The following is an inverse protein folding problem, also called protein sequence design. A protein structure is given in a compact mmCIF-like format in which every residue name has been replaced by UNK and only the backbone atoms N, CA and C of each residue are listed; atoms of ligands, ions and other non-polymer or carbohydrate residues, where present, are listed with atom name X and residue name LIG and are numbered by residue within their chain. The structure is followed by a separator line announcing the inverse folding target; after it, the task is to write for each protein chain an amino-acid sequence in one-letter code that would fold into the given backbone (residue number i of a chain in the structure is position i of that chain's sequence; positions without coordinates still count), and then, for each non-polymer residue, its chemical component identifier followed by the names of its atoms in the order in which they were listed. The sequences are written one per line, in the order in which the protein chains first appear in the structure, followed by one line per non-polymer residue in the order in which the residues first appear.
data_IF_070309631274
#
_entry.id   IF_070309631274
#
_cell.length_a   1.000
_cell.length_b   1.000
_cell.length_c   1.000
_cell.angle_alpha   90.00
_cell.angle_beta   90.00
_cell.angle_gamma   90.00
#
_symmetry.space_group_name_H-M   'P 1'
#
loop_
_entity.id
_entity.type
_entity.pdbx_description
1 polymer ?
#
# COMPACT_ATOMS: atom_id res chain seq x y z
N UNK A 1 -18.56 13.72 -9.06
CA UNK A 1 -18.35 12.82 -8.36
C UNK A 1 -19.28 12.55 -7.24
N UNK A 2 -19.56 11.20 -6.65
CA UNK A 2 -20.19 10.81 -5.84
C UNK A 2 -19.44 10.72 -4.07
N UNK A 3 -20.22 10.60 -3.49
CA UNK A 3 -19.50 10.42 -2.33
C UNK A 3 -18.37 9.40 -1.86
N UNK A 4 -19.74 8.06 -2.77
CA UNK A 4 -18.75 6.69 -2.67
C UNK A 4 -17.65 7.05 -3.23
N UNK A 5 -17.58 7.32 -4.45
CA UNK A 5 -16.64 7.42 -5.39
C UNK A 5 -14.88 8.40 -4.64
N UNK A 6 -15.74 9.26 -3.83
CA UNK A 6 -14.58 10.15 -3.18
C UNK A 6 -14.41 9.22 -2.05
N UNK A 7 -14.90 8.55 -1.60
CA UNK A 7 -14.71 8.10 -0.70
C UNK A 7 -13.44 6.70 -1.21
N UNK A 8 -14.35 6.01 -2.07
CA UNK A 8 -13.25 5.02 -2.69
C UNK A 8 -11.56 5.70 -2.71
N UNK A 9 -11.69 6.69 -3.53
CA UNK A 9 -10.41 7.78 -4.19
C UNK A 9 -9.69 7.74 -2.78
N UNK A 10 -10.66 8.17 -1.73
CA UNK A 10 -9.32 8.65 -0.55
C UNK A 10 -8.36 7.80 0.03
N UNK A 11 -9.74 5.91 0.15
CA UNK A 11 -9.25 5.69 0.67
C UNK A 11 -8.14 4.28 0.07
N UNK A 12 -8.18 4.81 -1.15
CA UNK A 12 -7.31 4.13 -2.50
C UNK A 12 -5.79 4.50 -2.19
N UNK A 13 -5.95 6.19 -2.17
CA UNK A 13 -4.81 6.85 -2.35
C UNK A 13 -3.99 6.94 -0.84
N UNK A 14 -4.80 6.66 0.63
CA UNK A 14 -4.47 6.07 1.73
C UNK A 14 -3.38 5.00 1.31
N UNK A 15 -3.96 3.87 0.94
CA UNK A 15 -3.04 2.61 0.59
C UNK A 15 -1.91 2.49 -0.14
N UNK A 16 -2.18 3.24 -0.92
CA UNK A 16 -0.90 4.04 -2.08
C UNK A 16 0.03 4.61 -1.72
N UNK A 17 0.00 5.25 -0.31
CA UNK A 17 0.82 6.54 0.13
C UNK A 17 1.40 5.30 1.69
N UNK A 18 0.71 4.37 2.03
CA UNK A 18 1.37 3.66 2.55
C UNK A 18 2.20 2.38 2.33
N UNK A 19 1.82 2.01 0.98
CA UNK A 19 2.75 1.31 -0.19
C UNK A 19 4.29 2.03 -0.46
N UNK A 20 3.94 3.43 -0.82
CA UNK A 20 5.05 3.75 -1.34
C UNK A 20 6.13 4.43 -0.10
N UNK A 21 5.39 4.39 1.10
CA UNK A 21 6.37 5.21 2.26
C UNK A 21 6.96 3.64 2.86
N UNK A 22 6.12 2.55 2.74
CA UNK A 22 7.15 1.26 3.27
C UNK A 22 8.38 0.77 1.81
N UNK A 23 8.07 1.15 0.98
CA UNK A 23 9.01 0.93 -0.17
C UNK A 23 9.92 1.80 -0.18
N UNK A 24 10.22 3.00 0.41
CA UNK A 24 11.23 3.98 0.50
C UNK A 24 12.01 3.70 1.39
N UNK A 25 11.23 3.41 2.81
CA UNK A 25 12.13 2.83 3.93
C UNK A 25 12.97 1.19 3.88
N UNK A 26 12.21 0.49 2.67
CA UNK A 26 12.83 -0.49 2.33
C UNK A 26 14.17 -0.71 1.52
N UNK A 27 14.38 0.75 0.68
CA UNK A 27 15.15 1.38 -0.50
C UNK A 27 16.12 1.77 0.50
N UNK A 28 16.05 2.23 1.51
CA UNK A 28 16.57 3.14 2.20
C UNK A 28 17.88 2.00 3.14
N UNK A 29 16.66 0.77 3.77
CA UNK A 29 17.39 0.33 4.39
C UNK A 29 18.23 -0.21 3.46
N UNK A 30 18.45 -0.90 2.68
CA UNK A 30 18.96 -1.96 1.39
C UNK A 30 20.09 -1.44 1.06
N UNK A 31 20.26 0.20 1.35
CA UNK A 31 20.71 1.20 0.46
C UNK A 31 22.50 1.20 1.55
N UNK A 32 21.35 1.77 2.63
CA UNK A 32 22.52 1.95 4.06
C UNK A 32 23.05 0.88 4.56
N UNK A 33 22.27 -0.45 4.67
CA UNK A 33 22.89 -1.47 5.37
C UNK A 33 24.01 -2.41 5.08
N UNK A 34 24.44 -1.95 3.32
CA UNK A 34 25.43 -2.20 2.90
C UNK A 34 27.00 -1.26 3.03
N UNK A 35 26.60 -0.26 3.45
CA UNK A 35 27.72 1.28 4.05
C UNK A 35 27.89 1.22 5.26
N UNK A 36 27.11 0.73 6.53
CA UNK A 36 27.61 1.28 7.73
C UNK A 36 28.01 -0.08 8.51
N UNK A 37 28.77 -0.22 10.03
CA UNK A 37 28.99 -1.29 10.50
C UNK A 37 27.79 -1.90 11.06
N UNK A 38 28.82 -2.96 11.65
CA UNK A 38 27.78 -3.90 12.40
C UNK A 38 26.45 -3.95 13.27
N UNK A 39 27.22 -2.97 14.28
CA UNK A 39 26.50 -2.76 15.03
C UNK A 39 24.93 -2.34 14.27
N UNK A 40 25.13 -1.67 13.39
CA UNK A 40 23.59 -0.88 12.96
C UNK A 40 23.03 -2.02 12.12
N UNK A 41 23.58 -3.21 11.50
CA UNK A 41 22.63 -4.28 10.52
C UNK A 41 21.21 -4.87 11.47
N UNK A 42 21.18 -5.32 13.08
CA UNK A 42 20.10 -5.36 13.78
C UNK A 42 19.08 -4.35 13.64
N UNK A 43 19.41 -2.96 13.31
CA UNK A 43 18.86 -1.98 13.69
C UNK A 43 17.91 -1.75 12.13
N UNK A 44 18.61 -1.95 11.05
CA UNK A 44 18.19 -2.31 9.81
C UNK A 44 17.39 -3.35 9.46
N UNK A 45 17.71 -4.36 10.07
CA UNK A 45 16.40 -5.66 10.23
C UNK A 45 15.30 -5.31 10.48
N UNK A 46 15.09 -5.01 11.59
CA UNK A 46 14.09 -4.25 12.74
C UNK A 46 13.31 -3.66 11.63
N UNK A 47 14.25 -2.50 11.08
CA UNK A 47 13.34 -1.13 9.86
C UNK A 47 12.74 -1.99 8.97
N UNK A 48 13.48 -2.64 8.06
CA UNK A 48 13.12 -3.88 7.33
C UNK A 48 11.96 -4.65 7.41
N UNK A 49 11.88 -4.98 8.42
CA UNK A 49 10.98 -5.93 8.51
C UNK A 49 9.76 -5.49 9.18
N UNK A 50 9.64 -4.41 9.50
CA UNK A 50 8.31 -3.50 9.71
C UNK A 50 7.86 -2.86 8.50
N UNK A 51 8.60 -2.52 7.90
CA UNK A 51 8.08 -1.67 6.59
C UNK A 51 7.77 -2.85 5.54
N UNK A 52 8.38 -4.08 5.58
CA UNK A 52 7.83 -4.88 5.07
C UNK A 52 6.66 -5.44 5.72
N UNK A 53 6.44 -5.33 6.64
CA UNK A 53 4.76 -5.83 7.24
C UNK A 53 3.76 -4.66 6.63
N UNK A 54 4.44 -3.39 7.12
CA UNK A 54 3.39 -2.72 6.46
C UNK A 54 3.11 -2.42 5.04
N UNK A 55 3.79 -2.67 4.03
CA UNK A 55 3.91 -3.03 2.46
C UNK A 55 2.55 -4.12 2.48
N UNK A 56 3.02 -5.32 2.94
CA UNK A 56 2.01 -6.57 3.06
C UNK A 56 0.56 -6.01 3.57
N UNK A 57 0.39 -4.85 4.47
CA UNK A 57 -0.73 -5.14 4.93
C UNK A 57 -1.66 -4.19 4.26
N UNK A 58 -0.63 -3.35 3.52
CA UNK A 58 -1.49 -2.00 2.85
C UNK A 58 -1.85 -2.25 1.48
N UNK A 59 -1.35 -3.59 0.91
CA UNK A 59 -1.53 -4.18 -0.41
C UNK A 59 -2.29 -4.88 -0.50
N UNK A 60 -2.62 -5.74 0.78
CA UNK A 60 -3.83 -6.42 1.18
C UNK A 60 -5.14 -5.14 0.99
N UNK A 61 -5.10 -4.45 1.60
CA UNK A 61 -6.31 -3.42 2.08
C UNK A 61 -6.30 -2.70 0.75
N UNK A 62 -5.56 -2.76 -0.29
CA UNK A 62 -5.35 -2.31 -1.70
C UNK A 62 -6.44 -3.37 -2.28
N UNK A 63 -5.87 -4.17 -2.53
CA UNK A 63 -6.37 -5.67 -2.79
C UNK A 63 -7.87 -5.73 -2.42
N UNK A 64 -8.15 -5.64 -1.27
CA UNK A 64 -9.73 -5.99 -0.49
C UNK A 64 -10.33 -5.15 -0.97
N UNK A 65 -10.22 -3.16 -0.74
CA UNK A 65 -10.59 -2.45 -1.65
C UNK A 65 -11.50 -3.11 -2.90
N UNK A 66 -10.06 -2.82 -3.66
CA UNK A 66 -10.80 -3.37 -5.53
C UNK A 66 -11.36 -4.23 -5.49
N UNK A 67 -11.24 -5.43 -4.55
CA UNK A 67 -12.13 -6.56 -5.06
C UNK A 67 -13.67 -5.87 -4.63
N UNK A 68 -14.06 -5.59 -3.53
CA UNK A 68 -15.28 -4.82 -2.74
C UNK A 68 -16.03 -4.24 -3.85
N UNK A 69 -14.97 -3.11 -4.12
CA UNK A 69 -15.61 -1.93 -5.19
C UNK A 69 -16.32 -2.75 -6.62
N UNK A 70 -15.49 -4.15 -7.15
CA UNK A 70 -15.36 -5.06 -8.41
C UNK A 70 -16.60 -5.46 -8.14
N UNK A 71 -16.81 -6.19 -7.19
CA UNK A 71 -18.55 -6.51 -6.67
C UNK A 71 -19.67 -5.71 -6.19
N UNK A 72 -18.95 -4.55 -5.72
CA UNK A 72 -20.51 -3.73 -5.85
C UNK A 72 -21.23 -3.56 -7.16
N UNK A 73 -22.89 -3.91 -6.64
CA UNK A 73 -23.90 -2.88 -7.71
C UNK A 73 -23.48 -1.94 -7.92
N UNK A 74 -22.80 -1.05 -7.21
CA UNK A 74 -22.58 0.66 -7.57
C UNK A 74 -21.76 0.64 -8.57
N UNK A 75 -20.67 0.27 -8.60
CA UNK A 75 -19.66 0.21 -9.81
C UNK A 75 -19.64 -0.92 -10.84
N UNK A 76 -20.87 -2.13 -10.73
CA UNK A 76 -21.22 -2.73 -11.65
C UNK A 76 -21.72 -1.76 -12.39
N UNK A 77 -22.97 -1.33 -12.36
CA UNK A 77 -23.69 -0.61 -12.93
C UNK A 77 -22.97 0.07 -13.96
N UNK A 78 -22.15 0.73 -13.57
CA UNK A 78 -21.54 1.86 -14.31
C UNK A 78 -20.55 0.84 -15.78
N UNK A 79 -20.04 -0.20 -15.06
CA UNK A 79 -19.40 -0.77 -16.00
C UNK A 79 -20.58 -1.45 -17.26
N UNK A 80 -21.70 -1.81 -16.92
CA UNK A 80 -22.82 -2.26 -17.34
C UNK A 80 -22.64 -1.02 -18.76
N UNK A 81 -23.21 0.03 -18.12
CA UNK A 81 -23.05 1.00 -18.83
C UNK A 81 -22.45 1.31 -19.75
N UNK A 82 -21.36 1.33 -19.89
CA UNK A 82 -20.40 1.24 -20.46
C UNK A 82 -19.88 0.52 -21.40
N UNK A 83 -20.50 -1.38 -21.26
CA UNK A 83 -20.60 -1.67 -22.24
C UNK A 83 -21.62 -2.01 -23.43
#
# INVERSE_FOLDING_TARGET
MTHQERLYKALKSECEAEINEALLTLDMCMTQSTAIGEHTSEHFLVEASKALHKLTEARDRLDTLESYIEGSSLFNKQQQLND
#
